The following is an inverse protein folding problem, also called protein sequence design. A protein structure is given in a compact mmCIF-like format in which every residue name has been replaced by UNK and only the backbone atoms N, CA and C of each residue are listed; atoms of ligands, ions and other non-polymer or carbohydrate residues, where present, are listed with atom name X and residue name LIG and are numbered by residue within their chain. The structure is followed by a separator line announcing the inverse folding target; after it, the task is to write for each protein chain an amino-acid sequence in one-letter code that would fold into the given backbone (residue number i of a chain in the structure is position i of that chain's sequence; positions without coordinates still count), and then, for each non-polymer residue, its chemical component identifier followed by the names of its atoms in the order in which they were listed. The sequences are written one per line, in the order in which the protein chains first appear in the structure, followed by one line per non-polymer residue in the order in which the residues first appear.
data_IF_252677352574
#
_entry.id   IF_252677352574
#
_cell.length_a   1.000
_cell.length_b   1.000
_cell.length_c   1.000
_cell.angle_alpha   90.00
_cell.angle_beta   90.00
_cell.angle_gamma   90.00
#
_symmetry.space_group_name_H-M   'P 1'
#
loop_
_entity.id
_entity.type
_entity.pdbx_description
1 polymer ?
#
# COMPACT_ATOMS: atom_id res chain seq x y z
N UNK A 1 -12.31 -7.74 7.18
CA UNK A 1 -11.72 -6.87 8.23
C UNK A 1 -11.52 -5.46 7.48
N UNK A 2 -11.05 -4.44 8.13
CA UNK A 2 -10.12 -2.82 7.73
C UNK A 2 -8.73 -3.41 7.34
N UNK A 3 -8.60 -3.24 6.42
CA UNK A 3 -6.62 -3.21 6.16
C UNK A 3 -6.46 -2.26 5.50
N UNK A 4 -5.36 -1.44 6.21
CA UNK A 4 -4.26 -0.71 5.71
C UNK A 4 -3.10 -0.92 4.79
N UNK A 5 -2.76 -0.32 3.51
CA UNK A 5 -1.85 -1.06 3.35
C UNK A 5 -1.13 0.23 2.95
N UNK A 6 0.75 0.02 3.49
CA UNK A 6 1.65 0.80 3.13
C UNK A 6 2.98 0.66 2.39
N UNK A 7 3.33 1.14 0.96
CA UNK A 7 4.57 0.82 0.68
C UNK A 7 5.37 2.13 0.32
N UNK A 8 6.44 2.27 0.36
CA UNK A 8 7.43 2.93 0.22
C UNK A 8 8.31 2.73 -0.73
N UNK A 9 7.98 1.36 -1.57
CA UNK A 9 8.96 1.48 -2.82
C UNK A 9 8.62 2.97 -3.87
N UNK A 10 9.99 3.53 -4.06
CA UNK A 10 9.91 4.69 -5.17
C UNK A 10 9.58 3.98 -7.11
N UNK A 11 9.83 2.78 -7.29
CA UNK A 11 9.59 2.21 -8.33
C UNK A 11 8.27 2.11 -8.90
N UNK A 12 7.99 3.11 -9.73
CA UNK A 12 6.25 2.42 -10.12
C UNK A 12 6.44 1.00 -11.08
N UNK A 13 5.40 0.24 -10.76
CA UNK A 13 5.46 -0.53 -11.70
C UNK A 13 6.65 -1.99 -11.12
N UNK A 14 7.24 -1.89 -9.99
CA UNK A 14 8.29 -2.18 -9.59
C UNK A 14 7.61 -3.79 -8.82
N UNK A 15 8.40 -4.46 -8.39
CA UNK A 15 7.90 -5.90 -7.49
C UNK A 15 6.77 -5.72 -6.33
N UNK A 16 7.09 -4.69 -6.00
CA UNK A 16 6.53 -4.36 -5.10
C UNK A 16 5.31 -3.95 -5.05
N UNK A 17 5.06 -3.56 -5.90
CA UNK A 17 3.86 -2.98 -6.15
C UNK A 17 2.72 -3.80 -7.08
N UNK A 18 3.32 -4.73 -7.47
CA UNK A 18 2.71 -6.13 -8.13
C UNK A 18 2.65 -6.98 -6.97
N UNK A 19 3.38 -6.83 -6.18
CA UNK A 19 2.75 -8.03 -5.24
C UNK A 19 1.88 -7.20 -4.00
N UNK A 20 1.85 -5.93 -3.93
CA UNK A 20 1.06 -4.72 -3.31
C UNK A 20 -0.71 -5.08 -3.66
N UNK A 21 -0.38 -4.79 -5.19
CA UNK A 21 -1.81 -5.28 -6.16
C UNK A 21 -2.49 -6.66 -6.21
N UNK A 22 -1.18 -7.51 -6.26
CA UNK A 22 -1.96 -8.87 -6.15
C UNK A 22 -2.70 -9.53 -4.91
N UNK A 23 -2.35 -8.88 -3.37
CA UNK A 23 -2.52 -9.12 -1.84
C UNK A 23 -3.96 -8.18 -1.72
N UNK A 24 -4.34 -6.80 -2.60
CA UNK A 24 -5.30 -5.85 -2.23
C UNK A 24 -6.58 -6.72 -3.13
N UNK A 25 -6.39 -7.11 -4.26
CA UNK A 25 -7.65 -7.48 -5.14
C UNK A 25 -7.63 -9.32 -4.46
N UNK A 26 -7.10 -10.32 -3.93
CA UNK A 26 -7.47 -10.92 -3.36
C UNK A 26 -8.26 -10.77 -1.94
N UNK A 27 -7.81 -9.79 -1.03
CA UNK A 27 -8.15 -8.96 -0.10
C UNK A 27 -9.56 -8.82 0.13
N UNK A 28 -9.87 -8.25 -1.43
CA UNK A 28 -10.99 -7.62 -1.37
C UNK A 28 -12.17 -8.70 -1.94
N UNK A 29 -11.23 -9.71 -2.85
CA UNK A 29 -12.06 -10.77 -2.86
C UNK A 29 -12.88 -11.46 -1.76
N UNK A 30 -11.93 -11.74 -0.62
CA UNK A 30 -12.33 -12.58 0.94
C UNK A 30 -13.25 -11.44 1.21
N UNK A 31 -13.83 -10.19 1.00
CA UNK A 31 -15.03 -9.51 1.32
C UNK A 31 -14.21 -8.47 2.45
N UNK A 32 -13.10 -8.18 2.41
CA UNK A 32 -12.17 -7.18 3.33
C UNK A 32 -12.23 -5.99 2.76
N UNK A 33 -12.16 -4.83 2.91
CA UNK A 33 -12.24 -3.36 2.69
C UNK A 33 -10.91 -2.99 3.25
N UNK A 34 -10.46 -2.51 1.91
CA UNK A 34 -8.49 -2.72 1.73
C UNK A 34 -8.18 -0.82 1.46
N UNK A 35 -7.37 0.30 1.86
CA UNK A 35 -6.63 1.33 1.81
C UNK A 35 -5.78 1.07 1.36
N UNK A 36 -4.60 1.89 0.23
CA UNK A 36 -3.31 1.86 0.17
C UNK A 36 -2.93 3.14 0.37
N UNK A 37 -2.13 3.07 0.98
CA UNK A 37 -1.27 4.76 0.97
C UNK A 37 0.08 4.47 0.41
N UNK A 38 0.30 5.07 -0.78
CA UNK A 38 2.18 5.17 -1.20
C UNK A 38 2.66 5.81 -0.87
N UNK A 39 3.72 5.72 0.49
CA UNK A 39 4.24 6.81 1.17
C UNK A 39 5.38 7.11 0.25
N UNK A 40 6.14 6.07 -0.73
CA UNK A 40 7.20 6.49 -1.16
C UNK A 40 6.98 8.00 -2.70
N UNK A 41 5.62 8.49 -2.21
CA UNK A 41 5.03 9.46 -3.54
C UNK A 41 4.24 10.89 -2.79
N UNK A 42 4.02 10.00 -1.04
CA UNK A 42 3.98 11.46 -0.01
C UNK A 42 4.49 12.07 0.68
N UNK A 43 4.04 13.45 0.57
CA UNK A 43 4.79 14.00 1.35
C UNK A 43 4.24 13.62 3.07
N UNK A 44 5.56 13.84 3.29
CA UNK A 44 5.55 13.18 4.88
C UNK A 44 6.94 13.61 4.93
N UNK A 45 6.75 14.08 6.43
CA UNK A 45 7.27 14.96 7.38
C UNK A 45 8.43 14.23 8.14
N UNK A 46 9.00 15.23 8.67
CA UNK A 46 10.38 14.32 9.89
C UNK A 46 9.24 14.36 11.07
N UNK A 47 10.17 12.99 11.69
CA UNK A 47 9.69 13.12 13.40
C UNK A 47 9.98 14.22 14.23
N UNK A 48 9.17 14.12 14.48
CA UNK A 48 8.82 15.60 15.95
C UNK A 48 8.83 15.51 17.60
N UNK A 49 9.55 14.53 17.09
CA UNK A 49 9.60 13.47 18.67
C UNK A 49 10.68 14.55 19.83
#
# INVERSE_FOLDING_TARGET
MKIVVVTGSPRKFGNSFSMTEAFIKEAEQCGHSVKRFDAAFMKIGGCHA
#
